data_IF_221662667039
#
_entry.id   IF_221662667039
#
_cell.length_a   1.000
_cell.length_b   1.000
_cell.length_c   1.000
_cell.angle_alpha   90.00
_cell.angle_beta   90.00
_cell.angle_gamma   90.00
#
_symmetry.space_group_name_H-M   'P 1'
#
loop_
_entity.id
_entity.type
_entity.pdbx_description
1 polymer ?
#
# COMPACT_ATOMS: atom_id res chain seq x y z
N UNK A 1 14.58 -73.79 18.36
CA UNK A 1 14.13 -72.15 18.80
C UNK A 1 13.63 -71.99 17.20
N UNK A 2 13.03 -71.77 16.53
CA UNK A 2 12.67 -71.43 15.06
C UNK A 2 11.78 -69.89 15.44
N UNK A 3 12.27 -69.15 14.23
CA UNK A 3 11.53 -67.74 14.43
C UNK A 3 10.95 -67.49 13.15
N UNK A 4 9.61 -67.76 13.16
CA UNK A 4 8.65 -67.39 12.10
C UNK A 4 8.57 -66.38 11.71
N UNK A 5 8.82 -65.68 10.33
CA UNK A 5 8.65 -64.70 10.36
C UNK A 5 7.28 -64.74 8.73
N UNK A 6 6.45 -64.01 9.59
CA UNK A 6 5.12 -64.21 9.18
C UNK A 6 5.03 -63.07 8.07
N UNK A 7 4.78 -63.31 6.30
CA UNK A 7 4.78 -62.78 5.49
C UNK A 7 3.27 -62.25 5.13
N UNK A 8 2.77 -60.72 5.18
CA UNK A 8 1.44 -59.96 4.95
C UNK A 8 1.60 -59.93 3.15
N UNK A 9 0.50 -60.22 2.42
CA UNK A 9 0.43 -59.20 1.30
C UNK A 9 -0.18 -58.60 1.17
N UNK A 10 0.52 -57.21 0.72
CA UNK A 10 -0.38 -56.21 0.51
C UNK A 10 -1.20 -56.34 -1.34
N UNK A 11 -2.47 -55.91 -1.23
CA UNK A 11 -3.45 -56.01 -2.44
C UNK A 11 -3.50 -54.65 -3.27
N UNK A 12 -2.28 -54.01 -3.91
CA UNK A 12 -2.35 -53.44 -5.44
C UNK A 12 -2.16 -53.90 -6.43
N UNK A 13 -2.55 -53.58 -8.10
CA UNK A 13 -2.45 -54.16 -8.61
C UNK A 13 -1.06 -53.35 -9.19
N UNK A 14 -0.04 -53.85 -10.30
CA UNK A 14 0.61 -52.95 -11.22
C UNK A 14 -0.04 -52.79 -12.25
N UNK A 15 0.04 -51.14 -12.34
CA UNK A 15 -0.06 -50.86 -13.85
C UNK A 15 1.25 -50.31 -14.31
N UNK A 16 1.60 -50.31 -15.66
CA UNK A 16 2.84 -49.96 -16.36
C UNK A 16 2.60 -48.61 -16.61
N UNK A 17 4.36 -48.36 -16.76
CA UNK A 17 4.47 -46.77 -17.01
C UNK A 17 4.52 -46.98 -18.51
N UNK A 18 3.53 -46.06 -19.21
CA UNK A 18 3.69 -45.71 -20.85
C UNK A 18 4.41 -44.44 -21.09
N UNK A 19 5.42 -45.01 -22.05
CA UNK A 19 6.20 -43.70 -22.57
C UNK A 19 5.46 -42.63 -23.37
N UNK A 20 5.68 -41.18 -22.63
CA UNK A 20 5.20 -40.01 -23.34
C UNK A 20 6.59 -39.67 -23.93
N UNK A 21 6.56 -39.36 -25.12
CA UNK A 21 7.39 -38.65 -25.81
C UNK A 21 7.94 -36.92 -25.37
N UNK A 22 9.00 -37.08 -25.27
CA UNK A 22 9.59 -35.61 -25.31
C UNK A 22 8.98 -34.67 -26.40
N UNK A 23 8.70 -33.74 -26.95
CA UNK A 23 9.55 -32.82 -28.00
C UNK A 23 9.93 -31.48 -27.17
N UNK A 24 11.16 -31.46 -27.73
CA UNK A 24 11.82 -29.86 -27.96
C UNK A 24 11.58 -29.53 -28.93
N UNK A 25 11.09 -28.72 -28.89
CA UNK A 25 10.87 -27.62 -30.24
C UNK A 25 11.50 -26.01 -29.39
N UNK A 26 12.58 -25.86 -29.27
CA UNK A 26 12.93 -24.06 -29.60
C UNK A 26 12.03 -23.69 -30.91
N UNK A 27 11.53 -22.17 -30.55
CA UNK A 27 12.00 -21.01 -31.66
C UNK A 27 10.56 -20.26 -31.53
N UNK A 28 10.93 -18.71 -31.89
CA UNK A 28 10.42 -17.79 -32.03
C UNK A 28 9.31 -17.52 -31.13
N UNK A 29 9.64 -16.75 -29.73
CA UNK A 29 9.23 -15.44 -29.72
C UNK A 29 9.15 -14.44 -30.25
N UNK A 30 8.13 -13.80 -31.03
CA UNK A 30 8.27 -12.69 -31.89
C UNK A 30 8.64 -11.77 -30.75
N UNK A 31 9.29 -10.33 -30.32
CA UNK A 31 9.09 -9.38 -29.75
C UNK A 31 8.28 -8.51 -30.46
N UNK A 32 7.32 -8.49 -30.24
CA UNK A 32 6.63 -7.48 -30.81
C UNK A 32 6.86 -5.45 -30.34
N UNK A 33 7.75 -5.60 -31.75
CA UNK A 33 8.27 -3.97 -32.13
C UNK A 33 7.26 -3.28 -31.18
N UNK A 34 7.01 -2.39 -30.20
CA UNK A 34 6.05 -1.08 -30.60
C UNK A 34 6.64 -0.11 -31.63
N UNK A 35 6.16 0.60 -32.09
CA UNK A 35 6.07 1.36 -32.91
C UNK A 35 6.30 2.68 -32.14
N UNK A 36 7.69 3.55 -31.77
CA UNK A 36 7.90 4.90 -31.24
C UNK A 36 7.45 5.37 -32.54
N UNK A 37 6.00 6.00 -32.54
CA UNK A 37 5.65 7.18 -33.03
C UNK A 37 4.23 7.56 -32.56
N UNK A 38 4.57 8.49 -30.97
CA UNK A 38 3.78 9.29 -30.88
C UNK A 38 4.17 10.60 -31.49
N UNK A 39 3.70 11.43 -32.37
CA UNK A 39 4.28 12.61 -32.97
C UNK A 39 3.07 13.20 -31.97
N UNK A 40 3.89 14.24 -31.11
CA UNK A 40 3.50 15.03 -30.73
C UNK A 40 3.30 16.53 -31.20
N UNK A 41 2.07 17.67 -31.27
CA UNK A 41 1.90 18.60 -31.93
C UNK A 41 2.89 19.95 -30.97
N UNK A 42 3.67 20.46 -30.92
CA UNK A 42 4.96 21.55 -30.43
C UNK A 42 3.39 22.52 -30.84
N UNK A 43 3.18 23.12 -29.45
CA UNK A 43 2.40 24.43 -29.05
C UNK A 43 3.28 25.16 -28.51
N UNK A 44 3.68 25.98 -28.97
CA UNK A 44 4.63 27.39 -28.52
C UNK A 44 3.83 28.16 -27.84
N UNK A 45 4.03 28.74 -26.93
CA UNK A 45 4.20 29.65 -25.92
C UNK A 45 4.28 30.95 -26.88
N UNK A 46 3.31 31.04 -27.33
CA UNK A 46 3.66 33.24 -27.96
C UNK A 46 3.36 33.85 -26.73
N UNK A 47 4.70 35.03 -26.43
CA UNK A 47 5.02 36.06 -25.95
C UNK A 47 4.01 37.11 -25.99
N UNK A 48 3.23 37.26 -24.76
CA UNK A 48 2.29 38.56 -24.77
C UNK A 48 3.35 39.64 -23.88
N UNK A 49 3.62 40.60 -24.55
CA UNK A 49 4.57 42.00 -23.74
C UNK A 49 2.63 42.25 -23.36
N UNK A 50 2.70 42.95 -22.11
CA UNK A 50 1.85 44.08 -22.12
C UNK A 50 3.01 44.90 -20.48
N UNK A 51 3.94 45.80 -21.44
CA UNK A 51 3.50 47.30 -21.16
C UNK A 51 4.15 47.92 -19.97
N UNK A 52 5.15 48.36 -19.35
CA UNK A 52 5.48 49.06 -18.69
C UNK A 52 4.84 50.92 -18.96
N UNK A 53 4.29 51.41 -17.54
CA UNK A 53 4.38 52.76 -17.46
C UNK A 53 5.46 53.55 -16.99
N UNK A 54 6.16 54.84 -17.05
CA UNK A 54 7.45 55.12 -16.82
C UNK A 54 7.15 55.75 -15.17
N UNK A 55 8.40 56.35 -14.87
CA UNK A 55 9.46 56.56 -13.68
C UNK A 55 8.33 57.96 -13.45
N UNK A 56 8.84 58.39 -12.31
CA UNK A 56 9.88 59.73 -12.10
C UNK A 56 10.63 59.97 -10.71
N UNK A 57 11.39 60.15 -10.98
CA UNK A 57 12.46 59.85 -9.68
C UNK A 57 12.63 61.53 -9.00
N UNK A 58 12.55 61.46 -7.90
CA UNK A 58 13.04 62.77 -6.82
C UNK A 58 14.27 62.31 -5.56
N UNK A 59 15.37 62.46 -5.59
CA UNK A 59 16.00 62.55 -4.53
C UNK A 59 15.71 63.20 -3.47
N UNK A 60 16.58 63.65 -2.35
CA UNK A 60 16.87 63.12 -1.49
C UNK A 60 16.71 63.20 0.33
N UNK A 61 16.44 62.75 1.20
CA UNK A 61 16.39 63.37 2.98
C UNK A 61 16.56 61.95 3.60
N UNK A 62 17.55 62.13 4.17
CA UNK A 62 17.94 61.92 5.77
C UNK A 62 17.46 62.73 6.61
N UNK A 63 17.58 62.43 8.59
CA UNK A 63 17.25 61.09 8.68
C UNK A 63 15.79 61.57 9.83
N UNK A 64 14.86 60.23 10.25
CA UNK A 64 14.59 60.82 11.44
C UNK A 64 14.38 59.73 12.05
N UNK A 65 14.79 59.30 13.22
CA UNK A 65 15.42 58.74 14.56
C UNK A 65 14.13 57.97 14.94
N UNK A 66 13.83 56.59 14.83
CA UNK A 66 12.83 55.96 16.01
C UNK A 66 13.33 54.54 16.01
N UNK A 67 14.33 54.42 17.12
CA UNK A 67 14.57 53.10 17.94
C UNK A 67 13.54 52.36 18.65
N UNK A 68 13.11 51.33 17.58
CA UNK A 68 11.88 50.88 18.18
C UNK A 68 12.76 49.63 18.25
N UNK A 69 12.92 48.85 19.26
CA UNK A 69 13.70 47.89 19.78
C UNK A 69 12.65 46.96 20.24
N UNK A 70 12.11 46.13 18.90
CA UNK A 70 11.22 44.96 18.95
C UNK A 70 12.75 43.86 19.62
N UNK A 71 11.84 43.23 20.82
CA UNK A 71 13.08 42.00 21.39
C UNK A 71 12.69 40.76 19.98
N UNK A 72 14.02 40.13 20.26
CA UNK A 72 13.95 39.27 19.25
C UNK A 72 12.86 38.03 19.59
N UNK A 73 12.06 37.43 18.42
CA UNK A 73 11.11 36.69 18.90
C UNK A 73 12.06 35.22 19.48
N UNK A 74 11.03 34.59 20.40
CA UNK A 74 11.93 33.62 21.41
C UNK A 74 12.51 32.75 20.41
N UNK A 75 13.43 32.05 21.12
CA UNK A 75 13.90 30.50 20.12
C UNK A 75 12.54 29.86 19.63
N UNK A 76 12.44 29.18 18.40
CA UNK A 76 11.30 29.13 18.39
C UNK A 76 11.68 27.43 18.51
N UNK A 77 10.98 26.94 19.66
CA UNK A 77 11.14 25.65 20.35
C UNK A 77 11.33 24.10 19.11
N UNK A 78 12.33 24.36 18.50
CA UNK A 78 12.33 23.55 17.45
C UNK A 78 12.63 22.29 18.42
N UNK A 79 11.51 21.15 18.71
CA UNK A 79 11.99 20.56 18.22
C UNK A 79 12.40 19.59 17.56
N UNK A 80 13.51 18.67 17.72
CA UNK A 80 14.33 18.39 16.75
C UNK A 80 13.54 17.80 15.62
N UNK A 81 14.01 18.01 14.61
CA UNK A 81 13.64 18.16 12.52
C UNK A 81 12.90 16.55 12.83
N UNK A 82 13.01 15.94 13.34
CA UNK A 82 12.74 14.14 13.21
C UNK A 82 12.17 13.74 14.37
N UNK A 83 11.90 14.38 15.71
CA UNK A 83 11.92 13.45 16.99
C UNK A 83 10.43 12.89 16.57
N UNK A 84 9.69 13.24 16.07
CA UNK A 84 8.13 12.55 15.61
C UNK A 84 7.86 11.90 14.63
N UNK A 85 9.43 11.75 13.75
CA UNK A 85 9.29 10.53 12.87
C UNK A 85 10.29 9.37 12.67
N UNK A 86 11.11 9.91 13.70
CA UNK A 86 11.64 8.50 14.45
C UNK A 86 11.14 8.02 15.46
N UNK A 87 9.91 8.18 15.97
CA UNK A 87 8.88 7.70 17.15
C UNK A 87 8.34 7.32 16.15
N UNK A 88 7.78 7.22 15.53
CA UNK A 88 7.44 6.28 14.09
C UNK A 88 8.16 5.20 13.69
N UNK A 89 9.06 5.74 13.12
CA UNK A 89 10.05 4.45 12.90
C UNK A 89 10.80 3.53 14.14
N UNK A 90 10.81 3.88 15.14
CA UNK A 90 11.25 2.91 16.41
C UNK A 90 9.88 1.81 16.55
N UNK A 91 8.36 2.73 16.47
CA UNK A 91 7.40 1.91 16.46
C UNK A 91 6.98 1.04 15.21
N UNK A 92 7.60 1.40 13.96
CA UNK A 92 7.05 0.25 12.79
C UNK A 92 8.21 -0.04 12.75
N UNK A 93 9.69 -0.48 13.78
CA UNK A 93 10.57 -1.17 13.38
C UNK A 93 9.92 -2.87 14.61
N UNK A 94 9.57 -2.11 15.45
CA UNK A 94 9.11 -2.87 16.50
C UNK A 94 7.91 -3.78 16.21
N UNK A 95 6.92 -3.71 15.20
CA UNK A 95 6.15 -4.39 14.02
C UNK A 95 6.57 -5.66 13.55
N UNK A 96 8.26 -5.29 13.46
CA UNK A 96 8.83 -5.60 12.43
C UNK A 96 9.27 -5.31 11.16
N UNK A 97 9.36 -4.18 10.54
CA UNK A 97 8.60 -3.41 9.00
C UNK A 97 10.77 -3.50 9.45
N UNK A 98 11.00 -3.54 8.07
CA UNK A 98 12.04 -3.01 7.46
C UNK A 98 11.99 -1.68 6.87
N UNK A 99 13.11 -1.04 8.15
CA UNK A 99 12.69 0.39 8.32
C UNK A 99 13.85 0.90 6.63
N UNK A 100 14.54 0.50 6.49
CA UNK A 100 15.15 0.83 4.61
C UNK A 100 14.01 1.04 3.74
N UNK A 101 13.32 0.03 3.85
CA UNK A 101 12.29 -0.28 2.69
C UNK A 101 11.74 0.87 2.78
N UNK A 102 10.60 0.74 3.97
CA UNK A 102 9.72 2.23 4.41
C UNK A 102 10.17 3.35 4.15
N UNK A 103 11.59 3.68 4.68
CA UNK A 103 12.26 5.45 4.01
C UNK A 103 12.35 5.90 2.69
N UNK A 104 12.60 4.03 1.72
CA UNK A 104 12.94 4.51 0.86
C UNK A 104 12.10 4.82 -0.15
N UNK A 105 11.20 3.82 0.26
CA UNK A 105 9.79 3.52 -0.79
C UNK A 105 8.58 4.44 -0.53
N UNK A 106 8.47 4.74 0.99
CA UNK A 106 6.85 5.42 1.64
C UNK A 106 7.54 6.51 2.36
N UNK A 107 8.60 6.73 2.77
CA UNK A 107 8.55 7.78 3.23
C UNK A 107 7.88 9.23 3.17
N UNK A 108 6.86 9.88 1.84
CA UNK A 108 6.28 10.82 1.98
C UNK A 108 4.49 10.28 3.00
N UNK A 109 4.62 9.25 3.12
CA UNK A 109 3.24 8.23 3.52
C UNK A 109 3.44 8.07 5.02
N UNK A 110 4.73 8.04 5.56
CA UNK A 110 5.21 8.02 6.73
C UNK A 110 5.10 9.25 7.45
N UNK A 111 5.72 10.02 6.63
CA UNK A 111 5.53 11.41 7.20
C UNK A 111 4.32 11.82 7.30
N UNK A 112 3.40 12.04 6.65
CA UNK A 112 2.21 12.38 6.98
C UNK A 112 1.40 11.46 7.72
N UNK A 113 1.43 10.33 7.71
CA UNK A 113 0.58 9.37 9.10
C UNK A 113 0.86 10.25 10.49
N UNK A 114 -0.40 9.94 11.78
CA UNK A 114 -0.08 9.94 12.84
C UNK A 114 0.41 9.33 13.23
N UNK A 115 1.59 9.27 14.54
CA UNK A 115 1.40 7.99 15.18
C UNK A 115 0.53 7.52 16.38
N UNK A 116 -0.57 8.37 16.21
CA UNK A 116 -2.25 7.74 17.08
C UNK A 116 -2.73 7.15 16.20
N UNK A 117 -2.49 7.85 14.80
CA UNK A 117 -3.54 6.67 13.66
C UNK A 117 -3.14 5.66 13.51
N UNK A 118 -1.68 4.67 12.81
CA UNK A 118 -0.86 4.12 13.12
C UNK A 118 -1.25 2.91 14.24
N UNK A 119 -0.98 3.64 15.20
CA UNK A 119 -0.96 2.57 16.61
C UNK A 119 -2.67 2.04 16.63
N UNK A 120 -3.75 3.13 16.78
CA UNK A 120 -5.13 2.62 16.40
C UNK A 120 -5.33 1.88 15.33
N UNK A 121 -5.09 2.05 14.21
CA UNK A 121 -5.10 0.79 12.88
C UNK A 121 -4.37 -0.59 13.67
N UNK A 122 -3.38 -0.27 14.25
CA UNK A 122 -2.89 -1.74 14.64
C UNK A 122 -3.73 -2.32 15.66
N UNK A 123 -4.00 -1.65 16.44
CA UNK A 123 -4.98 -1.96 17.40
C UNK A 123 -6.45 -2.65 16.46
N UNK A 124 -6.79 -2.22 15.93
CA UNK A 124 -8.11 -2.69 15.29
C UNK A 124 -7.51 -3.70 14.48
N UNK A 125 -6.75 -4.33 13.86
CA UNK A 125 -6.46 -5.59 13.07
C UNK A 125 -6.20 -6.20 14.51
N UNK A 126 -5.27 -6.15 15.27
CA UNK A 126 -4.89 -6.88 15.93
C UNK A 126 -6.00 -7.63 17.22
N UNK A 127 -6.93 -6.28 17.25
CA UNK A 127 -8.39 -7.27 17.52
C UNK A 127 -9.39 -7.99 16.59
N UNK A 128 -9.05 -8.06 15.02
CA UNK A 128 -9.32 -9.14 14.39
C UNK A 128 -7.91 -10.49 14.59
N UNK A 129 -7.40 -10.53 14.82
CA UNK A 129 -6.10 -11.62 14.99
C UNK A 129 -5.14 -11.24 13.96
N UNK A 130 -5.03 -10.44 13.49
CA UNK A 130 -3.60 -10.07 12.72
C UNK A 130 -2.26 -10.22 13.80
N UNK A 131 -1.17 -10.80 13.13
CA UNK A 131 0.23 -10.72 13.68
C UNK A 131 0.89 -9.69 12.59
N UNK A 132 2.31 -9.67 13.88
CA UNK A 132 3.41 -8.83 13.25
C UNK A 132 3.52 -9.25 11.86
N UNK A 133 3.72 -10.97 11.31
CA UNK A 133 3.96 -10.49 10.17
C UNK A 133 3.23 -10.52 9.14
N UNK A 134 2.00 -10.52 9.50
CA UNK A 134 0.55 -10.02 8.48
C UNK A 134 0.98 -8.52 8.32
N UNK A 135 1.02 -7.25 9.24
CA UNK A 135 1.28 -6.20 9.40
C UNK A 135 2.37 -5.77 8.35
N UNK A 136 3.33 -6.42 8.87
CA UNK A 136 4.52 -6.64 7.18
C UNK A 136 4.20 -6.54 6.17
N UNK A 137 3.38 -7.83 5.50
CA UNK A 137 2.84 -7.70 4.07
C UNK A 137 1.87 -7.33 4.18
N UNK A 138 0.94 -6.45 4.85
CA UNK A 138 -0.33 -5.30 4.28
C UNK A 138 0.34 -4.15 4.28
N UNK A 139 1.40 -3.43 5.34
CA UNK A 139 2.08 -2.05 5.14
C UNK A 139 3.31 -2.49 4.23
N UNK A 140 3.76 -3.25 3.67
CA UNK A 140 4.49 -3.46 1.90
C UNK A 140 3.75 -3.48 0.75
N UNK A 141 2.72 -3.72 0.83
CA UNK A 141 1.72 -3.40 -0.50
C UNK A 141 1.09 -2.00 -0.37
N UNK A 142 0.64 -2.13 0.88
CA UNK A 142 -0.67 -0.73 0.94
C UNK A 142 -0.17 0.28 2.27
N UNK A 143 1.14 1.17 1.99
CA UNK A 143 1.63 1.64 2.61
C UNK A 143 0.62 2.72 3.27
N UNK A 144 -0.35 2.82 2.59
CA UNK A 144 -1.33 3.97 2.54
C UNK A 144 -2.63 3.63 3.90
N UNK A 145 -2.93 2.40 4.34
CA UNK A 145 -3.22 1.85 5.40
C UNK A 145 -2.76 3.04 6.80
N UNK A 146 -1.19 3.31 6.76
CA UNK A 146 -1.02 3.98 7.80
C UNK A 146 -1.69 5.25 7.57
N UNK A 147 -1.68 6.13 6.99
CA UNK A 147 -2.90 7.18 7.26
C UNK A 147 -4.60 7.26 7.06
N UNK A 148 -5.12 5.83 6.82
CA UNK A 148 -6.49 5.28 7.16
C UNK A 148 -6.47 5.67 8.76
N UNK A 149 -7.89 5.66 8.51
CA UNK A 149 -8.58 5.90 10.23
C UNK A 149 -9.62 4.50 10.79
N UNK A 150 -9.54 3.78 11.75
CA UNK A 150 -9.97 2.79 11.96
C UNK A 150 -11.44 2.54 11.55
N UNK A 151 -12.37 3.84 11.65
CA UNK A 151 -13.66 3.93 10.80
C UNK A 151 -14.05 4.30 9.75
N UNK A 152 -12.46 3.93 8.78
CA UNK A 152 -12.42 3.68 7.22
C UNK A 152 -12.06 2.52 6.86
N UNK A 153 -11.41 1.39 7.95
CA UNK A 153 -11.72 -0.07 7.53
C UNK A 153 -12.23 -0.66 8.01
N UNK A 154 -12.93 -0.33 9.31
CA UNK A 154 -13.89 -0.97 9.94
C UNK A 154 -15.27 -1.47 9.11
N UNK A 155 -15.63 -0.87 8.17
CA UNK A 155 -16.93 -1.02 6.96
C UNK A 155 -16.41 -2.20 5.74
N UNK A 156 -14.88 -1.80 5.45
CA UNK A 156 -14.47 -2.72 4.98
C UNK A 156 -14.66 -4.29 5.26
N UNK A 157 -14.26 -4.05 6.71
CA UNK A 157 -13.88 -6.00 7.23
C UNK A 157 -15.43 -6.34 7.52
N UNK A 158 -16.22 -5.49 7.90
CA UNK A 158 -17.48 -5.48 8.16
C UNK A 158 -18.65 -6.20 6.35
N UNK A 159 -18.37 -5.52 5.45
CA UNK A 159 -18.28 -5.63 4.62
C UNK A 159 -17.94 -7.42 3.84
N UNK A 160 -16.41 -7.85 3.85
CA UNK A 160 -16.20 -8.74 3.84
C UNK A 160 -16.60 -9.79 4.72
N UNK A 161 -16.92 -9.31 5.80
CA UNK A 161 -17.45 -10.48 6.78
C UNK A 161 -18.99 -10.82 6.52
N UNK A 162 -20.19 -10.03 6.26
CA UNK A 162 -21.32 -9.75 6.37
C UNK A 162 -21.98 -9.71 4.88
N UNK A 163 -21.21 -9.51 4.16
CA UNK A 163 -21.98 -9.45 2.66
C UNK A 163 -21.32 -10.24 1.64
N UNK A 164 -19.98 -10.17 1.63
CA UNK A 164 -19.13 -10.98 1.06
C UNK A 164 -18.85 -12.41 2.02
N UNK A 165 -19.48 -13.06 2.42
CA UNK A 165 -19.28 -13.99 2.97
C UNK A 165 -18.15 -14.61 3.82
N UNK A 166 -16.84 -13.85 3.81
CA UNK A 166 -15.75 -14.43 4.12
C UNK A 166 -16.08 -14.99 5.58
N UNK A 167 -15.50 -16.29 5.89
CA UNK A 167 -15.14 -16.33 7.15
C UNK A 167 -14.42 -15.93 7.93
N UNK A 168 -14.65 -15.69 9.56
CA UNK A 168 -13.82 -15.04 10.42
C UNK A 168 -12.18 -15.57 10.28
N UNK A 169 -12.28 -16.71 10.06
CA UNK A 169 -10.70 -18.14 9.67
C UNK A 169 -10.15 -16.61 8.42
N UNK A 170 -11.03 -17.08 7.47
CA UNK A 170 -10.15 -16.88 5.88
C UNK A 170 -9.77 -15.13 5.70
N UNK A 171 -10.70 -14.27 6.67
CA UNK A 171 -10.42 -12.92 6.47
C UNK A 171 -8.74 -12.57 6.51
N UNK A 172 -7.60 -13.13 7.50
CA UNK A 172 -6.67 -13.01 7.60
C UNK A 172 -5.74 -13.42 5.79
N UNK A 173 -6.61 -14.38 5.22
CA UNK A 173 -5.92 -15.07 4.15
C UNK A 173 -6.28 -14.02 3.31
N UNK A 174 -7.57 -13.55 2.86
CA UNK A 174 -7.70 -12.89 1.99
C UNK A 174 -7.26 -11.53 1.87
N UNK A 175 -7.34 -10.67 3.29
CA UNK A 175 -6.77 -9.58 3.21
C UNK A 175 -5.05 -9.70 3.17
N UNK A 176 -4.61 -10.99 3.31
CA UNK A 176 -3.13 -10.88 3.20
C UNK A 176 -2.99 -10.91 1.43
N UNK A 177 -3.73 -11.48 0.61
CA UNK A 177 -3.58 -11.63 -0.62
C UNK A 177 -3.90 -10.36 -1.31
N UNK A 178 -4.65 -9.51 -0.78
CA UNK A 178 -5.11 -8.27 -1.02
C UNK A 178 -5.38 -6.97 -0.01
N UNK A 179 -3.98 -7.00 0.28
CA UNK A 179 -4.04 -5.78 1.34
C UNK A 179 -5.10 -4.46 0.89
N UNK A 180 -4.74 -4.00 -0.51
CA UNK A 180 -5.64 -2.99 -0.86
C UNK A 180 -7.08 -3.13 -1.11
N UNK A 181 -7.58 -3.99 -0.16
CA UNK A 181 -9.21 -3.97 -0.05
C UNK A 181 -9.60 -3.04 0.99
N UNK A 182 -8.73 -2.93 1.93
CA UNK A 182 -8.50 -2.18 3.73
C UNK A 182 -8.92 -0.98 3.30
N UNK A 183 -8.71 -0.32 2.27
CA UNK A 183 -8.39 1.27 1.86
C UNK A 183 -9.14 1.19 0.63
N UNK A 184 -10.36 0.37 -0.04
CA UNK A 184 -11.06 0.53 -0.82
C UNK A 184 -12.39 1.15 -0.73
N UNK A 185 -12.96 1.65 -1.37
CA UNK A 185 -14.52 1.95 -0.73
C UNK A 185 -15.86 1.21 -1.19
N UNK A 186 -16.44 0.99 -0.08
CA UNK A 186 -17.21 -0.33 0.13
C UNK A 186 -18.62 -0.13 -0.55
N UNK A 187 -19.10 1.19 -0.78
CA UNK A 187 -20.00 1.67 -1.87
C UNK A 187 -19.92 1.82 -3.50
N UNK A 188 -18.24 2.56 -3.22
CA UNK A 188 -17.59 2.86 -4.96
C UNK A 188 -17.42 1.58 -5.60
N UNK A 189 -16.92 0.96 -4.79
CA UNK A 189 -16.06 -0.43 -4.94
C UNK A 189 -16.24 -1.76 -4.82
N UNK A 190 -16.13 -2.11 -3.87
CA UNK A 190 -16.54 -3.62 -3.47
C UNK A 190 -18.22 -4.09 -3.41
N UNK A 191 -18.90 -3.37 -3.20
CA UNK A 191 -20.43 -3.71 -3.40
C UNK A 191 -20.84 -3.54 -5.04
N UNK A 192 -20.33 -2.65 -5.57
CA UNK A 192 -20.49 -3.30 -7.16
C UNK A 192 -20.16 -4.13 -8.14
N UNK A 193 -19.04 -4.42 -7.29
CA UNK A 193 -18.01 -5.46 -8.06
C UNK A 193 -18.44 -6.82 -7.29
N UNK A 194 -19.21 -6.51 -5.92
CA UNK A 194 -19.92 -8.18 -5.96
C UNK A 194 -20.83 -8.56 -6.29
N UNK A 195 -22.00 -7.22 -6.82
CA UNK A 195 -23.19 -7.68 -7.79
C UNK A 195 -22.31 -8.39 -8.95
N UNK A 196 -21.62 -7.66 -9.38
CA UNK A 196 -21.24 -8.25 -10.77
C UNK A 196 -20.81 -9.27 -10.94
N UNK A 197 -19.96 -9.95 -9.76
CA UNK A 197 -19.59 -11.32 -9.82
C UNK A 197 -20.28 -12.34 -9.74
N UNK A 198 -21.47 -11.84 -8.43
CA UNK A 198 -22.94 -12.43 -8.38
C UNK A 198 -23.54 -13.01 -9.96
N UNK A 199 -24.30 -12.07 -10.52
CA UNK A 199 -24.66 -11.96 -11.70
C UNK A 199 -23.88 -12.40 -12.57
N UNK A 200 -22.54 -12.88 -13.01
CA UNK A 200 -22.11 -13.95 -13.61
C UNK A 200 -21.58 -15.10 -12.80
N UNK A 201 -22.31 -15.64 -11.73
CA UNK A 201 -22.70 -16.75 -10.99
C UNK A 201 -21.30 -17.47 -10.92
N UNK A 202 -20.27 -16.21 -9.80
CA UNK A 202 -19.52 -16.73 -9.12
C UNK A 202 -19.60 -17.14 -7.97
N UNK A 203 -21.17 -17.24 -7.02
CA UNK A 203 -21.17 -17.30 -6.06
C UNK A 203 -21.56 -18.48 -5.52
N UNK A 204 -21.18 -19.91 -6.01
CA UNK A 204 -22.10 -20.85 -6.25
C UNK A 204 -20.99 -21.80 -4.89
N UNK A 205 -20.05 -21.72 -4.50
CA UNK A 205 -19.07 -22.22 -3.80
C UNK A 205 -18.72 -21.92 -2.10
N UNK A 206 -19.43 -20.91 -1.85
CA UNK A 206 -19.04 -20.64 -0.34
C UNK A 206 -20.25 -21.08 0.99
N UNK A 207 -20.40 -22.47 0.81
CA UNK A 207 -20.97 -23.51 1.80
C UNK A 207 -20.24 -24.29 2.59
#
# INVERSE_FOLDING_TARGET
MQDTRLHFPSPFPHLKPHNFPSPSCHDYFSPLSCPRNFHFPTLSPKTNTISLPPKPLKTPEIPSISSHHSPPPPPRSQQPPDSGFQEKMLYLDSLGLDIFSLVNNHRPIILSASLTNIKSIVGLLTSKNFTPREFRRIISMCPEILNSTPSSITPTITFLLREARVSGSDLKHVINRRPRLLVSSVKHCLRPTLYFLQNIGLEEEFK
#
